data_IF_750984630374
#
_entry.id   IF_750984630374
#
_cell.length_a   1.000
_cell.length_b   1.000
_cell.length_c   1.000
_cell.angle_alpha   90.00
_cell.angle_beta   90.00
_cell.angle_gamma   90.00
#
_symmetry.space_group_name_H-M   'P 1'
#
loop_
_entity.id
_entity.type
_entity.pdbx_description
1 polymer ?
#
# COMPACT_ATOMS: atom_id res chain seq x y z
N UNK A 1 70.29 56.93 -6.20
CA UNK A 1 69.10 57.04 -6.24
C UNK A 1 67.90 56.19 -7.07
N UNK A 2 68.81 54.64 -7.37
CA UNK A 2 67.87 53.97 -8.25
C UNK A 2 67.23 52.76 -7.71
N UNK A 3 67.09 52.47 -6.25
CA UNK A 3 66.74 51.46 -5.34
C UNK A 3 65.35 52.03 -4.89
N UNK A 4 64.51 53.09 -4.72
CA UNK A 4 63.49 53.33 -4.41
C UNK A 4 62.52 53.11 -5.58
N UNK A 5 62.94 53.83 -6.69
CA UNK A 5 61.67 53.12 -8.19
C UNK A 5 61.04 51.51 -7.93
N UNK A 6 61.95 50.65 -8.02
CA UNK A 6 61.36 49.28 -8.01
C UNK A 6 60.90 48.79 -6.92
N UNK A 7 60.86 49.01 -5.63
CA UNK A 7 60.08 48.52 -4.66
C UNK A 7 58.57 49.54 -4.45
N UNK A 8 57.86 50.51 -4.98
CA UNK A 8 56.93 51.43 -5.04
C UNK A 8 56.09 50.37 -6.25
N UNK A 9 56.85 50.07 -6.91
CA UNK A 9 56.43 49.52 -8.83
C UNK A 9 55.73 47.68 -7.94
N UNK A 10 56.70 47.74 -7.12
CA UNK A 10 56.01 46.16 -6.26
C UNK A 10 55.34 45.95 -5.79
N UNK A 11 55.31 46.69 -4.94
CA UNK A 11 54.03 47.49 -3.70
C UNK A 11 52.72 47.57 -4.53
N UNK A 12 52.78 48.40 -5.56
CA UNK A 12 51.60 48.45 -6.30
C UNK A 12 50.94 47.69 -7.20
N UNK A 13 51.98 46.82 -7.44
CA UNK A 13 51.40 45.59 -8.67
C UNK A 13 50.91 44.42 -7.65
N UNK A 14 51.48 44.04 -6.86
CA UNK A 14 51.46 43.58 -5.72
C UNK A 14 49.82 43.58 -5.34
N UNK A 15 49.47 45.22 -4.64
CA UNK A 15 47.98 45.44 -4.35
C UNK A 15 47.10 45.12 -5.22
N UNK A 16 47.51 45.36 -6.58
CA UNK A 16 46.55 44.74 -7.67
C UNK A 16 46.38 43.40 -8.12
N UNK A 17 47.46 42.92 -7.56
CA UNK A 17 46.94 41.55 -7.82
C UNK A 17 46.18 40.73 -7.10
N UNK A 18 46.48 41.55 -5.81
CA UNK A 18 45.34 41.44 -4.74
C UNK A 18 43.86 41.06 -4.52
N UNK A 19 43.95 42.42 -5.27
CA UNK A 19 42.37 42.90 -5.13
C UNK A 19 41.49 42.44 -6.71
N UNK A 20 42.49 41.93 -7.62
CA UNK A 20 41.80 41.20 -8.85
C UNK A 20 41.13 39.74 -8.36
N UNK A 21 42.34 39.32 -7.85
CA UNK A 21 42.27 37.63 -6.80
C UNK A 21 40.83 38.17 -5.94
N UNK A 22 40.93 38.99 -5.12
CA UNK A 22 39.76 38.99 -3.96
C UNK A 22 38.64 39.06 -5.00
N UNK A 23 38.40 39.81 -6.04
CA UNK A 23 36.83 40.42 -6.64
C UNK A 23 36.80 38.63 -7.77
N UNK A 24 37.70 38.38 -8.04
CA UNK A 24 37.32 36.79 -8.41
C UNK A 24 37.37 35.58 -7.52
N UNK A 25 37.87 35.65 -6.50
CA UNK A 25 37.51 34.97 -5.42
C UNK A 25 35.61 34.87 -4.95
N UNK A 26 34.98 36.56 -4.95
CA UNK A 26 33.88 36.76 -4.71
C UNK A 26 33.03 36.28 -6.15
N UNK A 27 33.25 36.53 -7.03
CA UNK A 27 32.12 36.25 -8.10
C UNK A 27 32.45 34.64 -7.81
N UNK A 28 33.29 33.77 -8.14
CA UNK A 28 33.84 32.06 -7.76
C UNK A 28 32.21 31.89 -6.60
N UNK A 29 32.18 32.44 -5.10
CA UNK A 29 31.80 32.59 -3.93
C UNK A 29 29.91 32.76 -4.32
N UNK A 30 30.13 33.48 -5.04
CA UNK A 30 28.53 33.93 -5.64
C UNK A 30 28.13 33.06 -6.68
N UNK A 31 28.32 32.81 -7.45
CA UNK A 31 28.79 31.51 -8.39
C UNK A 31 28.25 30.19 -8.12
N UNK A 32 29.03 29.59 -6.69
CA UNK A 32 28.81 28.56 -6.24
C UNK A 32 27.65 28.44 -5.23
N UNK A 33 27.27 29.42 -4.17
CA UNK A 33 26.25 29.60 -3.67
C UNK A 33 25.20 29.78 -4.78
N UNK A 34 25.06 30.39 -5.89
CA UNK A 34 24.03 30.22 -6.35
C UNK A 34 23.66 28.77 -7.23
N UNK A 35 24.52 28.28 -7.80
CA UNK A 35 24.41 26.96 -8.19
C UNK A 35 23.53 25.81 -7.00
N UNK A 36 24.64 26.00 -5.85
CA UNK A 36 24.24 25.15 -4.36
C UNK A 36 22.38 25.45 -4.22
N UNK A 37 21.91 26.43 -4.16
CA UNK A 37 20.72 26.66 -3.86
C UNK A 37 19.65 26.49 -4.99
N UNK A 38 20.22 26.25 -6.24
CA UNK A 38 19.64 26.10 -7.77
C UNK A 38 19.13 25.11 -7.85
N UNK A 39 20.92 24.14 -7.41
CA UNK A 39 20.62 22.74 -7.52
C UNK A 39 19.48 21.96 -5.82
N UNK A 40 19.86 22.34 -5.27
CA UNK A 40 18.82 21.83 -3.83
C UNK A 40 17.25 21.94 -4.23
N UNK A 41 17.02 23.37 -4.87
CA UNK A 41 15.67 23.65 -5.26
C UNK A 41 15.22 22.51 -6.56
N UNK A 42 16.34 21.97 -7.51
CA UNK A 42 15.83 21.12 -8.25
C UNK A 42 15.99 20.08 -7.77
N UNK A 43 16.81 19.58 -6.97
CA UNK A 43 16.61 18.37 -6.12
C UNK A 43 15.49 18.28 -5.78
N UNK A 44 14.86 18.56 -4.51
CA UNK A 44 13.87 18.62 -3.82
C UNK A 44 12.42 18.83 -4.93
N UNK A 45 12.31 19.96 -6.12
CA UNK A 45 11.39 19.57 -6.82
C UNK A 45 10.81 18.34 -7.34
N UNK A 46 12.52 17.55 -7.84
CA UNK A 46 12.33 16.35 -8.74
C UNK A 46 12.00 15.46 -7.55
N UNK A 47 12.56 15.62 -6.29
CA UNK A 47 12.23 14.29 -5.13
C UNK A 47 10.62 14.47 -5.19
N UNK A 48 9.76 15.87 -4.74
CA UNK A 48 8.48 16.05 -5.19
C UNK A 48 7.96 15.12 -6.16
N UNK A 49 7.87 15.55 -7.40
CA UNK A 49 7.73 15.06 -8.46
C UNK A 49 7.49 13.51 -8.65
N UNK A 50 8.80 13.16 -8.46
CA UNK A 50 8.81 11.50 -8.23
C UNK A 50 7.75 10.99 -7.37
N UNK A 51 7.75 11.23 -5.70
CA UNK A 51 6.96 11.10 -5.04
C UNK A 51 5.25 11.28 -5.48
N UNK A 52 5.11 12.41 -6.20
CA UNK A 52 3.92 12.30 -6.44
C UNK A 52 3.37 11.23 -7.35
N UNK A 53 4.02 11.04 -8.68
CA UNK A 53 4.14 10.12 -9.66
C UNK A 53 3.74 8.82 -8.99
N UNK A 54 4.72 8.91 -8.20
CA UNK A 54 4.75 7.69 -7.51
C UNK A 54 3.14 7.06 -6.07
N UNK A 55 2.95 7.91 -6.09
CA UNK A 55 1.43 7.91 -5.22
C UNK A 55 0.63 7.35 -5.87
N UNK A 56 0.64 8.22 -6.93
CA UNK A 56 -0.54 8.36 -8.02
C UNK A 56 -0.56 6.90 -8.65
N UNK A 57 0.48 6.37 -9.16
CA UNK A 57 0.32 4.66 -9.60
C UNK A 57 0.04 3.74 -8.43
N UNK A 58 0.69 4.04 -6.71
CA UNK A 58 0.26 3.38 -6.06
C UNK A 58 -1.37 3.34 -6.02
N UNK A 59 -1.94 4.72 -5.89
CA UNK A 59 -3.55 5.01 -6.19
C UNK A 59 -3.92 4.23 -7.39
N UNK A 60 -3.93 4.20 -8.18
CA UNK A 60 -4.25 3.43 -9.37
C UNK A 60 -4.32 2.47 -9.61
N UNK A 61 -3.14 1.39 -8.94
CA UNK A 61 -3.19 0.41 -9.08
C UNK A 61 -4.21 -0.26 -8.20
N UNK A 62 -4.04 0.34 -6.56
CA UNK A 62 -5.28 -0.02 -5.74
C UNK A 62 -6.56 -0.17 -5.97
N UNK A 63 -6.89 1.36 -6.69
CA UNK A 63 -8.19 1.47 -7.01
C UNK A 63 -8.54 0.40 -8.35
N UNK A 64 -7.80 -0.01 -9.12
CA UNK A 64 -8.08 -0.83 -10.09
C UNK A 64 -8.32 -2.09 -9.45
N UNK A 65 -7.10 -2.38 -8.43
CA UNK A 65 -7.60 -3.80 -7.39
C UNK A 65 -8.89 -3.96 -6.42
N UNK A 66 -9.15 -3.23 -6.03
CA UNK A 66 -10.35 -2.75 -5.61
C UNK A 66 -12.16 -2.76 -6.61
N UNK A 67 -11.55 -2.24 -7.75
CA UNK A 67 -12.60 -2.56 -8.52
C UNK A 67 -12.97 -3.98 -8.84
N UNK A 68 -11.56 -4.72 -9.39
CA UNK A 68 -11.37 -6.03 -10.24
C UNK A 68 -12.09 -7.25 -8.72
N UNK A 69 -11.71 -6.39 -7.89
CA UNK A 69 -12.80 -7.02 -6.20
C UNK A 69 -14.31 -6.86 -6.39
N UNK A 70 -14.76 -6.05 -6.64
CA UNK A 70 -16.03 -5.56 -7.12
C UNK A 70 -16.52 -6.84 -7.69
N UNK A 71 -15.67 -6.67 -9.25
CA UNK A 71 -16.55 -7.59 -10.23
C UNK A 71 -15.97 -9.25 -10.16
N UNK A 72 -15.26 -9.40 -9.00
CA UNK A 72 -15.04 -10.75 -8.33
C UNK A 72 -16.36 -11.14 -7.56
N UNK A 73 -16.51 -10.32 -6.53
CA UNK A 73 -17.60 -10.34 -5.65
C UNK A 73 -19.00 -10.73 -6.18
N UNK A 74 -19.06 -9.78 -7.47
CA UNK A 74 -20.32 -9.75 -8.32
C UNK A 74 -20.55 -11.27 -8.80
N UNK A 75 -19.86 -11.57 -9.37
CA UNK A 75 -19.79 -13.07 -10.02
C UNK A 75 -20.17 -14.26 -8.50
N UNK A 76 -18.85 -13.88 -7.43
CA UNK A 76 -19.16 -14.83 -6.49
C UNK A 76 -21.24 -14.80 -6.41
N UNK A 77 -21.19 -14.05 -5.92
CA UNK A 77 -22.95 -13.34 -5.61
C UNK A 77 -23.76 -14.01 -6.32
N UNK A 78 -23.76 -13.70 -7.42
CA UNK A 78 -24.39 -15.06 -8.62
C UNK A 78 -24.50 -15.68 -8.87
N UNK A 79 -23.62 -16.66 -8.07
CA UNK A 79 -22.98 -18.35 -8.37
C UNK A 79 -23.67 -18.63 -6.95
N UNK A 80 -24.10 -18.25 -5.92
CA UNK A 80 -25.11 -18.49 -4.62
C UNK A 80 -26.30 -18.56 -5.19
N UNK A 81 -26.44 -17.81 -6.30
CA UNK A 81 -28.16 -18.17 -6.79
C UNK A 81 -28.84 -19.14 -7.31
N UNK A 82 -27.19 -20.28 -7.77
CA UNK A 82 -27.47 -21.43 -8.52
C UNK A 82 -27.51 -22.16 -7.44
N UNK A 83 -27.84 -23.43 -8.67
CA UNK A 83 -28.01 -24.90 -7.43
C UNK A 83 -27.01 -25.55 -6.65
N UNK A 84 -26.82 -26.52 -5.93
CA UNK A 84 -25.69 -26.59 -5.12
C UNK A 84 -24.47 -27.30 -6.51
N UNK A 85 -24.46 -28.22 -7.35
CA UNK A 85 -23.72 -28.72 -8.20
C UNK A 85 -23.21 -27.36 -9.22
N UNK A 86 -23.92 -26.55 -9.72
CA UNK A 86 -23.90 -25.27 -10.89
C UNK A 86 -22.55 -24.85 -9.61
N UNK A 87 -23.10 -24.45 -8.66
CA UNK A 87 -22.55 -23.09 -8.12
C UNK A 87 -20.89 -23.87 -7.48
N UNK A 88 -21.08 -24.95 -6.94
CA UNK A 88 -19.82 -25.32 -6.89
C UNK A 88 -18.56 -25.23 -8.21
N UNK A 89 -19.27 -26.20 -9.29
CA UNK A 89 -18.80 -25.32 -10.35
C UNK A 89 -18.12 -24.48 -10.79
N UNK A 90 -18.75 -23.85 -10.60
CA UNK A 90 -18.78 -22.24 -11.01
C UNK A 90 -17.13 -21.26 -10.05
N UNK A 91 -17.42 -21.64 -8.84
CA UNK A 91 -16.64 -21.41 -7.42
C UNK A 91 -15.20 -22.22 -8.13
N UNK A 92 -15.23 -23.46 -8.20
CA UNK A 92 -14.17 -24.31 -9.06
C UNK A 92 -13.51 -23.35 -9.89
N UNK A 93 -14.52 -23.01 -10.96
CA UNK A 93 -13.87 -22.58 -11.58
C UNK A 93 -12.83 -21.30 -11.48
N UNK A 94 -13.83 -20.47 -10.84
CA UNK A 94 -13.54 -19.26 -10.48
C UNK A 94 -12.18 -19.05 -10.00
N UNK A 95 -12.02 -20.09 -8.37
CA UNK A 95 -10.80 -19.85 -7.68
C UNK A 95 -9.29 -20.60 -8.93
N UNK A 96 -10.16 -21.37 -9.64
CA UNK A 96 -8.75 -21.73 -10.94
C UNK A 96 -8.15 -20.85 -11.57
N UNK A 97 -9.04 -19.93 -12.25
CA UNK A 97 -8.67 -18.59 -12.86
C UNK A 97 -8.26 -17.34 -11.83
N UNK A 98 -8.29 -17.35 -10.56
CA UNK A 98 -8.07 -16.63 -9.42
C UNK A 98 -6.97 -16.83 -8.23
N UNK A 99 -6.17 -17.06 -8.48
CA UNK A 99 -4.75 -17.71 -7.70
C UNK A 99 -4.47 -16.80 -6.62
N UNK A 100 -5.14 -15.59 -6.40
CA UNK A 100 -4.83 -14.63 -5.52
C UNK A 100 -5.90 -14.76 -4.88
N UNK A 101 -7.07 -15.55 -4.97
CA UNK A 101 -8.27 -15.56 -4.03
C UNK A 101 -8.03 -16.87 -3.19
N UNK A 102 -8.22 -16.76 -1.93
CA UNK A 102 -7.41 -17.81 -1.03
C UNK A 102 -8.93 -18.84 -0.63
N UNK A 103 -10.01 -18.25 -0.45
CA UNK A 103 -11.05 -18.42 -0.28
C UNK A 103 -12.11 -17.60 -0.33
N UNK A 104 -13.43 -18.95 -1.07
CA UNK A 104 -15.09 -18.48 -0.99
C UNK A 104 -15.57 -18.48 0.09
N UNK A 105 -16.70 -18.15 0.95
CA UNK A 105 -17.12 -18.45 2.16
C UNK A 105 -18.32 -17.97 2.22
N UNK A 106 -19.27 -18.65 2.47
CA UNK A 106 -20.76 -18.47 3.39
C UNK A 106 -20.93 -18.52 4.36
N UNK A 107 -22.32 -17.73 5.20
CA UNK A 107 -22.64 -17.39 6.70
C UNK A 107 -23.95 -17.21 6.53
N UNK A 108 -24.52 -17.96 7.40
CA UNK A 108 -25.92 -18.07 7.63
C UNK A 108 -26.13 -16.50 8.26
N UNK A 109 -27.52 -15.76 8.57
CA UNK A 109 -27.69 -14.32 9.54
C UNK A 109 -27.46 -14.42 10.39
N UNK A 110 -26.99 -15.28 11.57
CA UNK A 110 -26.30 -15.21 12.61
C UNK A 110 -24.70 -15.39 12.73
N UNK A 111 -24.44 -15.51 11.31
CA UNK A 111 -22.55 -15.39 11.30
C UNK A 111 -22.03 -16.92 11.28
N UNK A 112 -23.11 -17.77 11.39
CA UNK A 112 -22.49 -19.15 11.37
C UNK A 112 -21.79 -19.72 9.87
N UNK A 113 -21.03 -19.83 9.76
CA UNK A 113 -20.07 -20.85 8.59
C UNK A 113 -20.91 -21.62 7.90
N UNK A 114 -21.52 -21.52 6.82
CA UNK A 114 -21.92 -22.63 6.01
C UNK A 114 -21.43 -23.64 5.17
N UNK A 115 -20.73 -22.92 3.84
CA UNK A 115 -20.17 -23.64 3.06
C UNK A 115 -18.25 -22.66 2.97
N UNK A 116 -17.46 -23.28 2.42
CA UNK A 116 -15.98 -22.66 2.01
C UNK A 116 -15.33 -23.36 1.10
N UNK A 117 -14.88 -22.46 0.23
CA UNK A 117 -14.52 -22.85 -1.30
C UNK A 117 -13.43 -23.11 -1.48
N UNK A 118 -12.49 -23.65 -1.75
CA UNK A 118 -10.85 -23.03 -1.70
C UNK A 118 -10.23 -24.07 -2.72
N UNK A 119 -9.43 -24.18 -3.67
CA UNK A 119 -8.19 -25.17 -4.09
C UNK A 119 -7.24 -25.48 -3.19
N UNK A 120 -6.64 -24.47 -2.42
CA UNK A 120 -5.51 -24.96 -1.67
C UNK A 120 -5.30 -25.70 -0.67
N UNK A 121 -6.74 -25.61 0.21
CA UNK A 121 -6.78 -26.60 1.71
C UNK A 121 -8.35 -27.11 1.98
N UNK A 122 -8.41 -28.00 2.67
CA UNK A 122 -9.86 -28.19 2.75
C UNK A 122 -9.89 -27.32 4.22
N UNK A 123 -11.10 -27.02 4.63
CA UNK A 123 -11.75 -26.18 6.07
C UNK A 123 -11.22 -27.03 6.83
N UNK A 124 -11.05 -26.82 8.54
CA UNK A 124 -10.94 -27.80 9.42
C UNK A 124 -12.14 -28.44 9.93
N UNK A 125 -12.77 -29.56 9.82
CA UNK A 125 -13.74 -30.09 10.42
C UNK A 125 -14.29 -29.62 11.15
N UNK A 126 -13.66 -29.09 12.54
CA UNK A 126 -14.26 -28.30 13.38
C UNK A 126 -14.10 -26.91 13.34
N UNK A 127 -15.15 -26.39 12.99
CA UNK A 127 -14.74 -24.56 12.35
C UNK A 127 -15.43 -24.39 13.68
N UNK A 128 -14.60 -23.64 14.56
CA UNK A 128 -15.30 -23.11 16.06
C UNK A 128 -16.17 -21.68 15.17
N UNK A 129 -17.41 -21.41 15.53
CA UNK A 129 -18.44 -20.10 15.17
C UNK A 129 -16.88 -18.85 15.55
N UNK A 130 -17.06 -18.15 14.74
CA UNK A 130 -16.14 -17.10 14.83
C UNK A 130 -14.83 -16.71 14.28
N UNK A 131 -14.57 -17.63 13.47
CA UNK A 131 -12.97 -17.28 12.82
C UNK A 131 -12.36 -16.08 12.28
N UNK A 132 -13.35 -15.72 11.53
CA UNK A 132 -12.63 -14.12 10.84
C UNK A 132 -13.99 -13.30 10.39
N UNK A 133 -15.34 -13.63 10.61
CA UNK A 133 -16.28 -12.85 10.57
C UNK A 133 -16.78 -11.83 11.49
N UNK A 134 -16.48 -10.69 11.55
CA UNK A 134 -17.30 -9.71 12.23
C UNK A 134 -18.36 -8.83 11.64
N UNK A 135 -19.35 -10.08 12.23
CA UNK A 135 -21.16 -9.56 11.90
C UNK A 135 -21.75 -8.60 12.60
N UNK A 136 -20.98 -7.91 13.45
CA UNK A 136 -21.13 -6.43 13.85
C UNK A 136 -20.83 -5.48 12.92
N UNK A 137 -19.66 -4.94 12.74
CA UNK A 137 -19.27 -5.01 11.81
C UNK A 137 -20.13 -4.83 10.23
N UNK A 138 -20.05 -5.53 9.58
CA UNK A 138 -20.57 -5.96 8.71
C UNK A 138 -22.12 -5.41 8.64
N UNK A 139 -22.69 -5.95 10.26
CA UNK A 139 -24.18 -5.22 9.64
C UNK A 139 -24.09 -3.31 9.95
N UNK A 140 -23.19 -3.19 10.43
CA UNK A 140 -22.82 -1.70 10.68
C UNK A 140 -22.38 -0.85 9.18
N UNK A 141 -21.77 -2.06 8.65
CA UNK A 141 -21.44 -0.78 7.40
C UNK A 141 -22.51 -1.49 6.50
N UNK A 142 -23.56 -2.10 6.55
CA UNK A 142 -24.35 -1.63 5.16
C UNK A 142 -24.39 -3.17 4.45
N UNK A 143 -24.20 -3.34 3.11
CA UNK A 143 -24.05 -4.19 2.12
C UNK A 143 -23.33 -4.95 1.84
N UNK A 144 -21.69 -3.94 2.00
CA UNK A 144 -20.61 -4.56 2.14
C UNK A 144 -19.65 -3.65 3.00
N UNK A 145 -18.37 -5.02 3.28
CA UNK A 145 -18.02 -4.76 4.01
C UNK A 145 -16.44 -5.12 3.85
N UNK A 146 -15.23 -4.45 4.19
CA UNK A 146 -13.81 -5.11 3.91
C UNK A 146 -12.83 -4.94 4.95
N UNK A 147 -12.16 -6.33 5.65
CA UNK A 147 -11.43 -6.41 6.50
C UNK A 147 -10.13 -5.36 6.36
N UNK A 148 -9.12 -5.05 7.52
CA UNK A 148 -7.88 -4.61 7.46
C UNK A 148 -7.15 -6.50 7.45
N UNK A 149 -6.01 -6.30 6.94
CA UNK A 149 -5.14 -7.55 6.70
C UNK A 149 -5.33 -8.43 8.14
N UNK A 150 -5.60 -9.20 8.07
CA UNK A 150 -5.30 -10.84 9.22
C UNK A 150 -5.05 -11.74 8.76
N UNK A 151 -4.85 -12.74 9.47
CA UNK A 151 -4.14 -14.26 9.38
C UNK A 151 -5.64 -15.07 9.52
N UNK A 152 -6.13 -15.52 7.95
CA UNK A 152 -6.96 -16.40 7.75
C UNK A 152 -6.46 -18.06 8.56
N UNK A 153 -7.54 -18.59 9.89
CA UNK A 153 -7.48 -19.54 10.47
C UNK A 153 -8.43 -20.71 10.43
N UNK A 154 -9.05 -20.70 9.11
CA UNK A 154 -9.82 -21.66 8.91
C UNK A 154 -9.88 -23.09 8.26
N UNK A 155 -8.41 -22.95 8.02
CA UNK A 155 -7.38 -23.95 7.53
C UNK A 155 -6.96 -24.97 8.21
N UNK A 156 -6.45 -25.61 8.43
CA UNK A 156 -5.40 -26.34 9.31
C UNK A 156 -3.69 -26.81 8.78
N UNK A 157 -3.11 -26.27 9.51
CA UNK A 157 -1.86 -25.68 8.83
C UNK A 157 -1.27 -25.13 7.99
N UNK A 158 -2.41 -24.01 7.56
CA UNK A 158 -2.29 -23.11 6.49
C UNK A 158 -3.27 -21.75 7.46
N UNK A 159 -2.32 -20.71 7.09
CA UNK A 159 -2.41 -19.49 7.86
C UNK A 159 -2.30 -18.25 6.89
N UNK A 160 -2.81 -18.39 5.71
CA UNK A 160 -2.16 -16.72 5.08
C UNK A 160 -2.83 -15.79 5.46
N UNK A 161 -2.03 -14.75 5.32
CA UNK A 161 -2.57 -13.40 5.47
C UNK A 161 -3.26 -12.63 4.53
N UNK A 162 -4.57 -12.66 4.69
CA UNK A 162 -5.73 -11.99 3.79
C UNK A 162 -6.35 -10.81 3.82
N UNK A 163 -6.96 -10.02 3.16
CA UNK A 163 -7.90 -9.02 3.04
C UNK A 163 -9.32 -9.76 2.62
N UNK A 164 -10.14 -9.50 3.32
CA UNK A 164 -11.44 -10.19 3.33
C UNK A 164 -12.48 -9.37 2.92
N UNK A 165 -13.49 -9.55 1.86
CA UNK A 165 -14.71 -8.77 1.41
C UNK A 165 -15.40 -9.59 1.91
N UNK A 166 -16.60 -8.46 2.43
CA UNK A 166 -18.12 -9.05 2.90
C UNK A 166 -18.84 -8.62 2.56
N UNK A 167 -19.88 -9.44 1.53
CA UNK A 167 -21.68 -8.51 1.14
C UNK A 167 -22.50 -9.49 1.68
N UNK A 168 -23.24 -8.51 1.68
CA UNK A 168 -24.97 -9.00 1.84
C UNK A 168 -25.68 -9.65 1.19
N UNK A 169 -25.97 -11.06 1.31
CA UNK A 169 -26.78 -11.37 0.15
C UNK A 169 -28.00 -10.86 0.11
N UNK A 170 -28.91 -10.68 -1.10
CA UNK A 170 -30.34 -10.13 -0.99
C UNK A 170 -31.02 -11.57 -0.65
N UNK A 171 -32.49 -11.29 0.42
CA UNK A 171 -33.53 -12.44 0.72
C UNK A 171 -33.63 -13.78 -0.37
N UNK A 172 -33.72 -14.83 -0.05
CA UNK A 172 -34.06 -15.77 -0.57
C UNK A 172 -33.15 -17.15 -0.13
N UNK A 173 -31.83 -17.25 0.53
CA UNK A 173 -31.62 -18.53 0.60
C UNK A 173 -30.78 -18.87 2.46
N UNK A 174 -30.32 -20.20 2.34
CA UNK A 174 -29.72 -20.27 3.56
C UNK A 174 -28.53 -19.25 4.24
N UNK A 175 -27.61 -19.21 3.15
CA UNK A 175 -26.74 -17.57 3.09
C UNK A 175 -27.25 -16.25 3.46
N UNK A 176 -26.57 -15.60 4.34
CA UNK A 176 -27.41 -14.33 4.50
C UNK A 176 -26.03 -13.58 3.95
N UNK A 177 -24.66 -14.21 4.16
CA UNK A 177 -23.34 -13.30 3.75
C UNK A 177 -22.72 -14.47 2.81
N UNK A 178 -22.07 -13.51 1.88
CA UNK A 178 -20.63 -13.94 1.36
C UNK A 178 -19.55 -13.55 1.53
N UNK A 179 -18.32 -14.30 1.37
CA UNK A 179 -17.07 -13.66 1.85
C UNK A 179 -16.56 -14.00 0.91
N UNK A 180 -15.05 -13.06 0.47
CA UNK A 180 -14.02 -13.50 -0.59
C UNK A 180 -13.14 -13.19 0.31
N UNK A 181 -12.03 -13.72 0.41
CA UNK A 181 -10.53 -14.05 0.86
C UNK A 181 -9.49 -13.25 -0.23
N UNK A 182 -8.79 -12.74 0.04
CA UNK A 182 -7.75 -12.30 -1.12
C UNK A 182 -6.53 -12.48 -0.12
N UNK A 183 -5.36 -13.09 -1.19
CA UNK A 183 -3.93 -13.08 -0.32
C UNK A 183 -3.52 -11.56 -0.80
N UNK A 184 -3.24 -11.49 0.85
CA UNK A 184 -2.28 -9.60 0.79
C UNK A 184 -1.27 -10.11 0.30
N UNK A 185 -0.52 -11.79 0.19
CA UNK A 185 1.01 -11.40 -0.56
C UNK A 185 0.82 -11.03 -2.20
N UNK A 186 -0.07 -11.27 -2.96
CA UNK A 186 -0.75 -10.61 -4.04
C UNK A 186 -1.11 -8.92 -4.18
N UNK A 187 -1.35 -8.31 -3.11
CA UNK A 187 -1.83 -7.14 -2.90
C UNK A 187 -0.11 -6.43 -2.98
N UNK A 188 0.47 -7.05 -1.62
CA UNK A 188 1.63 -6.18 -1.47
C UNK A 188 2.65 -6.42 -2.80
N UNK A 189 2.74 -7.39 -3.77
CA UNK A 189 3.58 -7.81 -4.80
C UNK A 189 3.23 -6.30 -5.51
N UNK A 190 2.12 -5.81 -6.07
CA UNK A 190 1.62 -4.86 -6.69
C UNK A 190 2.19 -3.89 -6.15
N UNK A 191 1.96 -3.46 -4.96
CA UNK A 191 2.45 -2.48 -4.14
C UNK A 191 4.03 -2.20 -4.14
N UNK A 192 4.57 -3.35 -3.63
CA UNK A 192 5.79 -3.32 -3.63
C UNK A 192 7.10 -2.64 -4.52
N UNK A 193 6.40 -2.83 -5.46
CA UNK A 193 7.38 -2.33 -7.14
C UNK A 193 7.19 -1.13 -7.33
N UNK A 194 6.90 -0.24 -6.57
CA UNK A 194 6.82 1.22 -6.54
C UNK A 194 7.76 1.72 -5.55
N UNK A 195 9.06 2.34 -5.92
CA UNK A 195 9.98 2.49 -5.00
C UNK A 195 10.03 3.80 -5.15
N UNK A 196 10.16 4.41 -4.20
CA UNK A 196 10.57 6.27 -3.75
C UNK A 196 12.25 5.92 -3.39
N UNK A 197 12.64 6.37 -4.96
CA UNK A 197 14.21 6.52 -4.30
C UNK A 197 14.44 5.50 -3.97
N UNK A 198 16.09 5.67 -3.27
CA UNK A 198 16.89 4.12 -2.50
C UNK A 198 16.63 3.81 -1.71
N UNK A 199 15.55 4.59 -0.64
CA UNK A 199 15.18 4.44 0.61
C UNK A 199 13.65 4.38 1.09
N UNK A 200 12.91 5.26 -0.20
CA UNK A 200 11.68 5.48 0.42
C UNK A 200 10.90 3.99 -0.06
N UNK A 201 9.75 4.27 0.53
CA UNK A 201 8.38 3.47 0.65
C UNK A 201 7.23 3.78 0.98
N UNK A 202 6.32 3.21 0.01
CA UNK A 202 4.83 3.70 0.00
C UNK A 202 4.27 2.90 1.18
N UNK A 203 2.82 3.03 1.55
CA UNK A 203 2.29 2.42 2.73
C UNK A 203 1.09 2.82 2.00
N UNK A 204 -0.24 2.25 2.44
CA UNK A 204 -1.55 2.23 2.31
C UNK A 204 -2.45 2.77 3.25
N UNK A 205 -3.16 3.63 3.64
CA UNK A 205 -3.77 3.43 5.12
C UNK A 205 -5.68 3.96 4.55
N UNK A 206 -6.45 3.37 5.20
CA UNK A 206 -7.89 3.73 5.29
C UNK A 206 -7.96 5.12 5.36
N UNK A 207 -9.32 5.55 5.23
CA UNK A 207 -10.19 7.23 5.68
C UNK A 207 -10.16 7.30 7.33
N UNK A 208 -9.89 6.01 7.96
CA UNK A 208 -9.65 6.17 9.36
C UNK A 208 -8.11 6.36 10.12
N UNK A 209 -7.39 6.35 8.96
CA UNK A 209 -6.13 6.39 9.41
C UNK A 209 -5.16 5.08 9.82
N UNK A 210 -6.34 4.00 9.56
CA UNK A 210 -5.59 2.22 9.71
C UNK A 210 -4.44 1.93 8.38
N UNK A 211 -3.60 1.40 8.98
CA UNK A 211 -2.64 0.96 8.11
C UNK A 211 -3.00 -0.45 7.42
N UNK A 212 -3.70 -0.03 6.29
CA UNK A 212 -3.75 -1.12 5.20
C UNK A 212 -2.76 -2.20 4.45
N UNK A 213 -1.62 -1.41 4.41
CA UNK A 213 -0.29 -1.96 3.78
C UNK A 213 0.64 -1.49 3.95
N UNK A 214 1.57 -1.80 4.67
CA UNK A 214 2.81 -1.61 4.60
C UNK A 214 4.30 -2.42 4.66
N UNK A 215 5.00 -2.31 4.32
CA UNK A 215 6.24 -3.12 3.18
C UNK A 215 6.96 -3.55 4.37
N UNK A 216 6.77 -3.37 5.80
CA UNK A 216 7.48 -3.64 7.02
C UNK A 216 6.12 -4.31 7.94
N UNK A 217 4.77 -4.96 7.57
CA UNK A 217 3.06 -5.18 8.15
C UNK A 217 4.03 -5.58 9.07
N UNK A 218 4.77 -7.61 9.34
CA UNK A 218 5.10 -7.90 10.13
C UNK A 218 5.51 -7.19 11.52
N UNK A 219 6.59 -6.39 11.33
CA UNK A 219 7.18 -5.50 12.30
C UNK A 219 6.32 -4.66 13.11
N UNK A 220 5.17 -4.30 12.57
CA UNK A 220 4.28 -3.39 12.49
C UNK A 220 2.82 -4.21 13.58
N UNK A 221 2.82 -5.25 13.16
CA UNK A 221 1.62 -6.24 13.76
C UNK A 221 2.42 -6.76 15.19
N UNK A 222 3.78 -7.29 15.20
CA UNK A 222 4.49 -7.73 16.52
C UNK A 222 4.61 -6.79 17.26
N UNK A 223 4.39 -5.22 16.99
CA UNK A 223 4.70 -4.05 17.96
C UNK A 223 6.07 -3.88 17.98
N UNK A 224 7.10 -4.64 17.19
CA UNK A 224 8.31 -4.10 16.81
C UNK A 224 8.49 -2.36 16.00
N UNK A 225 7.49 -2.52 15.05
CA UNK A 225 7.62 -1.02 14.70
C UNK A 225 6.19 -0.19 15.06
N UNK A 226 5.98 0.87 14.62
CA UNK A 226 5.16 1.86 15.11
C UNK A 226 4.93 2.91 14.35
N UNK A 227 3.85 3.44 13.69
CA UNK A 227 3.67 4.21 12.66
C UNK A 227 3.07 5.61 13.56
N UNK A 228 3.15 6.76 13.11
CA UNK A 228 2.62 8.23 13.66
C UNK A 228 1.58 8.33 12.16
N UNK A 229 0.58 7.71 12.09
CA UNK A 229 -0.79 7.64 11.31
C UNK A 229 -1.23 9.07 11.55
N UNK A 230 -1.53 9.80 13.03
CA UNK A 230 -2.70 10.94 13.45
C UNK A 230 -2.35 11.99 12.39
N UNK A 231 -0.47 12.22 12.78
CA UNK A 231 -0.53 13.26 11.98
C UNK A 231 -0.76 13.53 10.20
N UNK A 232 -0.59 12.23 9.44
CA UNK A 232 -0.90 11.88 8.43
C UNK A 232 -2.36 12.18 7.90
N UNK A 233 -3.34 11.43 8.78
CA UNK A 233 -4.57 11.50 8.35
C UNK A 233 -5.46 12.73 8.37
N UNK A 234 -4.61 14.07 8.58
CA UNK A 234 -5.13 15.47 9.09
C UNK A 234 -4.78 16.20 7.61
N UNK A 235 -3.85 15.63 6.75
CA UNK A 235 -3.43 16.39 5.49
C UNK A 235 -4.47 15.45 4.09
#
# INVERSE_FOLDING_TARGET
MKRGLSQTGLRTTTILVSRVVGVVAIILCCCILLFLDHYRSATVQNARTSSAQAVSQVSNTVSNYLRDMEQAMDLVERSMWENADERDRALEAFLTFRPDVVAVTSYSPSGVLLDCWSLKREPREQIVQNLSFDLGRARSSGAAYMTAPHVESIFEGYYPWVVTRTEKLEEGGKAAWVSLDLSFSSISSYISNVSIGQRGYCFVMDGAGNIVYHPQQQLLYAGLKTEDTGSLAAL
#
